data_IF_375656578368
#
_entry.id   IF_375656578368
#
_cell.length_a   1.000
_cell.length_b   1.000
_cell.length_c   1.000
_cell.angle_alpha   90.00
_cell.angle_beta   90.00
_cell.angle_gamma   90.00
#
_symmetry.space_group_name_H-M   'P 1'
#
loop_
_entity.id
_entity.type
_entity.pdbx_description
1 polymer ?
#
# COMPACT_ATOMS: atom_id res chain seq x y z
N UNK A 1 39.12 21.38 -16.69
CA UNK A 1 37.46 21.06 -16.73
C UNK A 1 36.46 19.93 -16.16
N UNK A 2 36.08 20.21 -15.44
CA UNK A 2 35.01 19.42 -15.11
C UNK A 2 33.61 19.18 -15.76
N UNK A 3 33.71 18.19 -16.42
CA UNK A 3 32.65 17.97 -17.27
C UNK A 3 30.99 17.34 -16.46
N UNK A 4 30.64 18.24 -16.23
CA UNK A 4 28.70 18.01 -16.05
C UNK A 4 28.06 17.15 -16.51
N UNK A 5 27.48 16.15 -15.49
CA UNK A 5 26.90 14.95 -15.53
C UNK A 5 25.53 15.25 -16.74
N UNK A 6 25.14 14.87 -18.01
CA UNK A 6 24.13 14.93 -18.55
C UNK A 6 22.89 14.48 -17.80
N UNK A 7 22.21 15.45 -18.09
CA UNK A 7 20.65 15.86 -17.95
C UNK A 7 19.95 14.45 -18.55
N UNK A 8 19.88 12.89 -18.14
CA UNK A 8 19.14 12.36 -18.71
C UNK A 8 17.62 12.91 -19.30
N UNK A 9 17.39 13.03 -20.52
CA UNK A 9 16.41 13.76 -20.65
C UNK A 9 14.95 12.81 -20.34
N UNK A 10 14.12 13.68 -19.82
CA UNK A 10 13.12 13.30 -19.53
C UNK A 10 11.87 12.91 -20.74
N UNK A 11 12.14 11.80 -21.72
CA UNK A 11 11.39 11.30 -22.49
C UNK A 11 9.69 11.43 -22.54
N UNK A 12 8.99 11.92 -22.46
CA UNK A 12 7.70 12.51 -22.34
C UNK A 12 7.31 11.18 -22.66
N UNK A 13 6.75 10.03 -21.42
CA UNK A 13 6.13 9.02 -22.20
C UNK A 13 4.63 9.55 -22.69
N UNK A 14 4.73 8.86 -23.92
CA UNK A 14 3.49 8.70 -24.61
C UNK A 14 2.14 8.49 -24.07
N UNK A 15 0.75 9.53 -24.13
CA UNK A 15 0.01 9.87 -23.79
C UNK A 15 -1.03 8.60 -23.27
N UNK A 16 -0.96 7.59 -22.53
CA UNK A 16 -1.58 6.40 -22.27
C UNK A 16 -2.22 7.10 -20.78
N UNK A 17 -3.81 6.80 -20.42
CA UNK A 17 -4.53 6.97 -19.45
C UNK A 17 -3.63 6.36 -18.38
N UNK A 18 -2.59 7.07 -17.18
CA UNK A 18 -1.57 6.66 -16.03
C UNK A 18 -3.62 6.24 -15.08
N UNK A 19 -2.64 4.82 -13.96
CA UNK A 19 -3.03 4.71 -13.68
C UNK A 19 -2.50 4.31 -12.27
N UNK A 20 -2.89 5.43 -10.98
CA UNK A 20 -2.59 4.93 -9.96
C UNK A 20 -3.56 4.55 -8.47
N UNK A 21 -2.98 3.87 -8.09
CA UNK A 21 -3.39 3.16 -6.89
C UNK A 21 -3.26 3.70 -5.53
N UNK A 22 -3.99 4.41 -4.90
CA UNK A 22 -3.86 5.11 -3.11
C UNK A 22 -4.50 4.01 -2.55
N UNK A 23 -3.41 3.64 -1.25
CA UNK A 23 -3.96 2.53 -0.80
C UNK A 23 -3.83 2.50 0.77
N UNK A 24 -5.12 1.62 1.79
CA UNK A 24 -5.36 1.97 2.99
C UNK A 24 -5.62 0.65 3.23
N UNK A 25 -4.32 0.57 4.35
CA UNK A 25 -4.91 -1.02 5.27
C UNK A 25 -5.47 -0.43 6.32
N UNK A 26 -7.18 -0.43 6.28
CA UNK A 26 -7.70 0.20 7.12
C UNK A 26 -8.98 0.57 6.47
N UNK A 27 -10.08 1.56 7.13
CA UNK A 27 -11.10 2.10 6.69
C UNK A 27 -10.59 3.16 5.65
N UNK A 28 -11.12 3.53 4.78
CA UNK A 28 -10.73 4.55 3.80
C UNK A 28 -10.98 5.73 4.34
N UNK A 29 -12.80 5.85 4.99
CA UNK A 29 -12.98 7.04 4.93
C UNK A 29 -12.20 7.57 6.35
N UNK A 30 -11.67 6.62 7.14
CA UNK A 30 -10.88 7.03 8.45
C UNK A 30 -9.57 7.48 8.10
N UNK A 31 -9.17 7.47 6.75
CA UNK A 31 -7.87 8.03 6.50
C UNK A 31 -7.35 9.47 5.90
N UNK A 32 -7.94 10.30 6.27
CA UNK A 32 -7.52 11.82 5.53
C UNK A 32 -6.19 11.64 4.51
N UNK A 33 -5.34 11.56 5.39
CA UNK A 33 -4.16 11.39 4.81
C UNK A 33 -4.04 10.58 3.33
N UNK A 34 -4.63 9.49 3.38
CA UNK A 34 -4.56 8.69 2.14
C UNK A 34 -5.68 9.56 1.18
N UNK A 35 -6.85 10.26 1.40
CA UNK A 35 -7.80 11.32 0.64
C UNK A 35 -7.02 11.91 0.16
N UNK A 36 -6.36 12.91 1.03
CA UNK A 36 -5.81 13.93 0.41
C UNK A 36 -4.50 13.48 -0.42
N UNK A 37 -3.61 12.46 -0.65
CA UNK A 37 -2.86 12.05 -1.57
C UNK A 37 -3.54 11.28 -3.06
N UNK A 38 -5.22 11.04 -2.90
CA UNK A 38 -5.57 10.77 -3.88
C UNK A 38 -6.22 11.68 -4.68
N UNK A 39 -6.36 12.95 -3.35
CA UNK A 39 -7.22 14.16 -4.19
C UNK A 39 -5.99 14.72 -5.45
N UNK A 40 -4.61 15.09 -4.46
CA UNK A 40 -3.89 15.61 -4.92
C UNK A 40 -3.53 14.75 -6.27
N UNK A 41 -3.12 13.51 -6.86
CA UNK A 41 -2.74 12.87 -7.82
C UNK A 41 -4.01 13.33 -8.99
N UNK A 42 -5.57 12.92 -8.29
CA UNK A 42 -6.66 13.12 -8.93
C UNK A 42 -6.70 14.84 -9.89
N UNK A 43 -6.51 15.74 -9.00
CA UNK A 43 -6.05 17.11 -9.25
C UNK A 43 -4.97 17.19 -10.31
N UNK A 44 -3.68 17.32 -9.85
CA UNK A 44 -2.50 17.32 -10.60
C UNK A 44 -2.56 16.41 -12.14
N UNK A 45 -3.31 15.72 -12.57
CA UNK A 45 -3.12 14.66 -13.87
C UNK A 45 -4.91 14.71 -14.15
N UNK A 46 -5.93 15.50 -14.46
CA UNK A 46 -7.15 14.91 -14.92
C UNK A 46 -7.70 13.98 -15.80
N UNK A 47 -6.52 13.32 -16.76
CA UNK A 47 -6.70 12.35 -17.40
C UNK A 47 -5.78 11.27 -16.48
N UNK A 48 -6.06 11.12 -15.87
CA UNK A 48 -5.00 10.00 -14.95
C UNK A 48 -6.10 9.15 -14.11
N UNK A 49 -6.32 8.24 -14.80
CA UNK A 49 -7.60 8.08 -13.19
C UNK A 49 -6.63 7.30 -11.76
N UNK A 50 -7.64 7.52 -10.70
CA UNK A 50 -6.92 7.39 -9.34
C UNK A 50 -8.16 6.36 -8.86
N UNK A 51 -7.58 5.15 -8.30
CA UNK A 51 -8.37 3.92 -7.53
C UNK A 51 -7.79 4.74 -5.82
N UNK A 52 -9.08 4.53 -4.80
CA UNK A 52 -8.84 4.77 -3.50
C UNK A 52 -9.15 3.27 -2.62
N UNK A 53 -8.25 2.71 -2.53
CA UNK A 53 -8.48 0.98 -2.06
C UNK A 53 -8.24 0.64 -0.30
N UNK A 54 -9.41 0.21 -0.21
CA UNK A 54 -9.03 0.07 1.15
C UNK A 54 -10.43 -0.78 1.95
N UNK A 55 -10.36 -0.66 3.57
CA UNK A 55 -11.51 -1.07 3.59
C UNK A 55 -12.66 -0.59 3.98
N UNK A 56 -13.81 -1.21 3.55
CA UNK A 56 -15.20 -0.02 3.27
C UNK A 56 -15.61 0.09 4.85
N UNK A 57 -16.36 1.76 5.61
CA UNK A 57 -16.52 1.90 6.25
C UNK A 57 -17.19 3.20 6.28
N UNK A 58 -16.36 4.30 7.23
CA UNK A 58 -17.20 5.46 6.95
C UNK A 58 -16.76 6.46 5.84
N UNK A 59 -17.53 7.64 5.21
CA UNK A 59 -17.93 8.12 4.36
C UNK A 59 -16.10 9.02 3.87
N UNK A 60 -16.14 8.56 2.96
CA UNK A 60 -14.79 9.52 2.68
C UNK A 60 -14.98 11.71 3.03
N UNK A 61 -14.27 12.44 2.64
CA UNK A 61 -13.80 13.32 2.79
C UNK A 61 -15.03 14.19 1.33
N UNK A 62 -16.07 15.08 1.28
CA UNK A 62 -16.74 15.48 0.17
C UNK A 62 -15.88 15.68 -1.17
N UNK A 63 -14.84 16.18 -1.40
CA UNK A 63 -13.89 16.55 -2.15
C UNK A 63 -13.74 14.98 -2.32
N UNK A 64 -13.68 13.89 -1.90
CA UNK A 64 -13.17 13.11 -2.97
C UNK A 64 -14.11 12.42 -3.60
N UNK A 65 -15.43 12.34 -3.20
CA UNK A 65 -16.50 12.31 -4.32
C UNK A 65 -16.57 12.66 -4.96
N UNK A 66 -16.18 14.61 -5.08
CA UNK A 66 -16.54 15.41 -6.27
C UNK A 66 -15.75 14.73 -7.18
N UNK A 67 -14.63 14.15 -7.42
CA UNK A 67 -13.40 14.20 -8.47
C UNK A 67 -14.46 13.09 -9.11
N UNK A 68 -14.38 13.16 -10.45
CA UNK A 68 -15.05 12.40 -11.35
C UNK A 68 -13.94 11.02 -12.00
N UNK A 69 -12.26 11.47 -11.69
CA UNK A 69 -11.40 10.49 -12.09
C UNK A 69 -10.92 9.39 -10.53
N UNK A 70 -11.88 9.72 -9.85
CA UNK A 70 -11.59 8.92 -8.35
C UNK A 70 -12.57 8.21 -8.26
N UNK A 71 -11.77 6.38 -8.60
CA UNK A 71 -13.02 5.40 -8.14
C UNK A 71 -12.27 4.67 -6.43
N UNK A 72 -13.64 4.50 -5.87
CA UNK A 72 -13.35 3.98 -4.63
C UNK A 72 -13.74 2.31 -4.48
N UNK A 73 -12.38 1.76 -4.45
CA UNK A 73 -12.51 0.32 -4.04
C UNK A 73 -12.19 -0.20 -3.35
N UNK A 74 -13.41 -0.38 -1.92
CA UNK A 74 -13.58 -0.84 -0.77
C UNK A 74 -13.41 -2.13 -0.66
N UNK A 75 -13.25 -3.26 0.45
CA UNK A 75 -13.58 -4.48 0.59
C UNK A 75 -13.44 -4.40 2.28
N UNK A 76 -14.72 -5.55 2.61
CA UNK A 76 -14.82 -5.57 3.74
C UNK A 76 -13.83 -7.21 4.25
N UNK A 77 -12.92 -6.93 4.94
CA UNK A 77 -11.87 -8.11 5.76
C UNK A 77 -12.77 -9.05 6.42
N UNK A 78 -12.75 -10.71 6.18
CA UNK A 78 -13.42 -11.59 6.54
C UNK A 78 -13.23 -11.52 7.95
N UNK A 79 -14.26 -12.28 8.75
CA UNK A 79 -13.89 -12.84 10.08
C UNK A 79 -13.59 -11.54 10.90
N UNK A 80 -14.32 -10.43 11.27
CA UNK A 80 -13.60 -9.28 11.96
C UNK A 80 -14.20 -9.69 13.39
N UNK A 81 -15.35 -10.48 13.51
CA UNK A 81 -16.20 -10.64 15.03
C UNK A 81 -15.90 -11.94 15.60
N UNK A 82 -14.51 -12.96 15.38
CA UNK A 82 -14.43 -14.22 15.89
C UNK A 82 -14.48 -14.08 17.47
N UNK A 83 -14.87 -15.28 18.39
CA UNK A 83 -14.89 -15.23 19.52
C UNK A 83 -13.04 -15.59 19.74
N UNK A 84 -12.96 -14.60 20.89
CA UNK A 84 -11.20 -15.20 21.15
C UNK A 84 -10.65 -16.67 21.37
N UNK A 85 -10.89 -17.30 21.51
CA UNK A 85 -10.49 -18.80 21.42
C UNK A 85 -10.34 -19.71 19.90
N UNK A 86 -11.11 -18.92 19.29
CA UNK A 86 -11.50 -19.66 17.55
C UNK A 86 -10.40 -18.14 16.98
N UNK A 87 -9.93 -17.55 17.17
CA UNK A 87 -9.13 -16.17 17.19
C UNK A 87 -7.81 -16.76 17.05
N UNK A 88 -6.91 -17.66 17.54
CA UNK A 88 -5.98 -18.15 17.52
C UNK A 88 -5.88 -19.04 16.61
N UNK A 89 -6.78 -20.04 16.67
CA UNK A 89 -6.43 -21.38 15.28
C UNK A 89 -6.86 -20.05 14.00
N UNK A 90 -8.16 -19.47 14.02
CA UNK A 90 -8.17 -18.93 12.44
C UNK A 90 -7.26 -17.21 12.10
N UNK A 91 -6.72 -16.54 13.09
CA UNK A 91 -5.98 -15.63 12.65
C UNK A 91 -4.96 -15.77 11.48
N UNK A 92 -4.57 -17.36 11.32
CA UNK A 92 -3.39 -17.90 9.93
C UNK A 92 -3.83 -18.08 9.00
N UNK A 93 -5.53 -18.29 8.68
CA UNK A 93 -6.68 -18.61 7.97
C UNK A 93 -7.43 -17.05 7.76
N UNK A 94 -7.83 -16.49 8.45
CA UNK A 94 -8.11 -14.80 8.32
C UNK A 94 -6.83 -14.16 7.79
N UNK A 95 -5.84 -14.18 7.79
CA UNK A 95 -4.43 -13.42 7.30
C UNK A 95 -4.38 -13.79 5.75
N UNK A 96 -4.13 -15.00 5.62
CA UNK A 96 -4.45 -15.95 4.25
C UNK A 96 -5.44 -15.47 3.01
N UNK A 97 -6.85 -15.63 3.55
CA UNK A 97 -7.80 -15.24 2.56
C UNK A 97 -7.69 -13.52 2.64
N UNK A 98 -6.80 -12.63 3.27
CA UNK A 98 -7.13 -11.22 3.10
C UNK A 98 -5.78 -11.29 2.11
N UNK A 99 -4.82 -11.80 2.13
CA UNK A 99 -3.66 -11.55 1.57
C UNK A 99 -3.86 -12.26 0.17
N UNK A 100 -5.14 -13.08 -0.69
CA UNK A 100 -5.48 -13.97 -1.80
C UNK A 100 -6.81 -12.93 -2.17
N UNK A 101 -7.15 -12.30 -1.20
CA UNK A 101 -8.19 -10.83 -1.29
C UNK A 101 -7.36 -9.60 -2.19
N UNK A 102 -6.25 -9.21 -1.11
CA UNK A 102 -5.79 -8.09 -1.93
C UNK A 102 -5.05 -8.74 -3.28
N UNK A 103 -4.59 -9.73 -3.20
CA UNK A 103 -3.77 -10.11 -4.85
C UNK A 103 -4.82 -10.21 -5.83
N UNK A 104 -5.92 -10.51 -5.45
CA UNK A 104 -7.07 -10.51 -6.42
C UNK A 104 -7.26 -9.26 -6.74
N UNK A 105 -7.63 -8.36 -5.93
CA UNK A 105 -8.03 -6.76 -6.18
C UNK A 105 -6.70 -6.20 -7.29
N UNK A 106 -5.64 -6.46 -6.80
CA UNK A 106 -4.50 -6.04 -7.46
C UNK A 106 -4.22 -6.32 -8.65
N UNK A 107 -4.17 -7.90 -8.63
CA UNK A 107 -3.92 -8.53 -10.63
C UNK A 107 -5.39 -8.28 -10.84
N UNK A 108 -6.77 -8.46 -11.02
CA UNK A 108 -7.61 -8.80 -11.50
C UNK A 108 -8.63 -7.42 -11.27
N UNK A 109 -9.27 -7.03 -10.53
CA UNK A 109 -10.00 -5.72 -10.75
C UNK A 109 -9.12 -4.27 -11.01
N UNK A 110 -8.13 -4.11 -10.38
CA UNK A 110 -7.92 -2.88 -10.16
C UNK A 110 -6.93 -2.76 -12.05
N UNK A 111 -7.19 -3.63 -12.45
CA UNK A 111 -6.72 -3.24 -14.06
C UNK A 111 -5.26 -2.93 -14.06
N UNK A 112 -4.79 -2.52 -15.32
CA UNK A 112 -3.55 -2.22 -15.23
C UNK A 112 -3.26 -0.61 -14.75
N UNK A 113 -1.77 -0.91 -13.98
CA UNK A 113 -1.86 0.09 -13.05
C UNK A 113 0.10 0.46 -12.88
N UNK A 114 0.19 1.64 -12.96
CA UNK A 114 1.35 2.22 -12.83
C UNK A 114 1.94 3.13 -11.82
N UNK A 115 1.48 3.47 -10.67
CA UNK A 115 1.69 3.76 -8.93
C UNK A 115 0.71 3.00 -8.19
N UNK A 116 1.52 2.23 -7.37
CA UNK A 116 0.72 1.79 -5.82
C UNK A 116 1.59 2.89 -5.02
N UNK A 117 0.41 3.71 -4.38
CA UNK A 117 1.05 4.65 -3.17
C UNK A 117 0.60 4.11 -2.15
N UNK A 118 1.23 3.26 -0.59
CA UNK A 118 0.67 2.31 -0.01
C UNK A 118 0.59 3.07 1.63
N UNK A 119 -0.01 3.20 2.66
CA UNK A 119 -0.07 3.82 3.46
C UNK A 119 0.73 2.95 4.42
N UNK A 120 1.85 3.56 4.96
CA UNK A 120 2.60 2.91 6.17
C UNK A 120 1.71 1.50 6.78
N UNK A 121 2.44 0.82 6.39
CA UNK A 121 2.32 -1.31 6.49
C UNK A 121 2.39 -1.42 7.80
N UNK A 122 1.27 -1.64 8.88
CA UNK A 122 1.87 -1.85 9.99
C UNK A 122 1.96 -4.01 10.22
N UNK A 123 1.49 -4.26 8.68
CA UNK A 123 1.47 -5.55 8.62
C UNK A 123 2.50 -6.18 7.50
N UNK A 124 3.65 -6.53 7.63
CA UNK A 124 4.87 -6.88 6.34
C UNK A 124 4.36 -7.85 5.77
N UNK A 125 3.56 -9.18 6.02
CA UNK A 125 2.93 -9.65 4.84
C UNK A 125 2.25 -9.15 3.99
N UNK A 126 0.96 -7.91 4.09
CA UNK A 126 0.37 -7.16 3.25
C UNK A 126 1.49 -6.40 2.09
N UNK A 127 2.20 -5.85 2.43
CA UNK A 127 3.57 -5.09 2.09
C UNK A 127 4.31 -5.94 0.87
N UNK A 128 4.33 -7.20 1.43
CA UNK A 128 4.91 -8.23 0.38
C UNK A 128 4.07 -8.80 -1.09
N UNK A 129 3.03 -8.71 -0.65
CA UNK A 129 2.10 -8.61 -1.66
C UNK A 129 1.94 -7.32 -2.54
N UNK A 130 1.78 -6.75 -1.99
CA UNK A 130 1.64 -5.30 -2.67
C UNK A 130 2.96 -5.01 -3.70
N UNK A 131 4.30 -5.42 -3.31
CA UNK A 131 5.56 -4.97 -3.77
C UNK A 131 5.19 -6.23 -5.42
N UNK A 132 5.26 -7.18 -4.75
CA UNK A 132 4.95 -8.59 -5.89
C UNK A 132 3.76 -8.21 -6.62
N UNK A 133 2.47 -7.69 -6.39
CA UNK A 133 1.96 -7.24 -7.57
C UNK A 133 2.51 -5.78 -8.57
N UNK A 134 3.08 -5.19 -8.01
CA UNK A 134 3.89 -3.91 -8.51
C UNK A 134 4.89 -4.53 -9.62
N UNK A 135 5.93 -5.58 -8.93
CA UNK A 135 6.79 -6.00 -9.92
C UNK A 135 5.90 -6.78 -10.79
N UNK A 136 5.63 -7.56 -10.84
CA UNK A 136 4.52 -8.32 -12.12
C UNK A 136 3.52 -7.39 -13.02
N UNK A 137 3.29 -6.22 -12.56
CA UNK A 137 2.49 -5.03 -13.28
C UNK A 137 3.35 -4.39 -13.99
N UNK A 138 4.91 -4.63 -13.54
CA UNK A 138 6.12 -3.40 -13.80
C UNK A 138 5.20 -1.71 -13.21
N UNK A 139 4.97 -1.86 -12.87
CA UNK A 139 4.25 -0.15 -11.35
C UNK A 139 4.85 -0.28 -10.91
N UNK A 140 5.07 1.46 -10.71
CA UNK A 140 6.28 1.79 -9.34
C UNK A 140 5.60 1.96 -8.35
N UNK A 141 6.11 1.50 -6.99
CA UNK A 141 5.99 0.98 -5.50
C UNK A 141 6.35 2.35 -4.81
N UNK A 142 5.78 3.15 -4.01
CA UNK A 142 5.76 4.21 -2.85
C UNK A 142 4.89 4.14 -2.01
N UNK A 143 5.91 4.06 -1.22
CA UNK A 143 5.33 4.38 0.64
C UNK A 143 5.75 5.35 1.50
N UNK A 144 3.77 5.68 2.03
CA UNK A 144 3.81 6.74 2.45
C UNK A 144 4.02 6.00 4.00
N UNK A 145 5.52 6.67 4.33
CA UNK A 145 5.97 6.20 5.76
C UNK A 145 5.83 7.47 6.43
N UNK A 146 4.93 7.11 7.79
CA UNK A 146 4.78 8.15 9.05
C UNK A 146 4.59 7.46 10.26
N UNK A 147 4.30 5.81 10.21
CA UNK A 147 4.47 5.41 11.51
C UNK A 147 5.70 4.44 11.71
N UNK A 148 6.58 4.95 12.27
CA UNK A 148 7.68 3.73 12.87
C UNK A 148 6.61 2.28 13.93
N UNK A 149 6.80 1.69 12.79
CA UNK A 149 5.73 0.39 13.35
C UNK A 149 6.98 -0.40 14.61
N UNK A 150 7.87 -0.06 14.11
CA UNK A 150 9.34 -0.62 15.08
C UNK A 150 8.95 0.18 16.86
N UNK A 151 8.93 1.43 16.83
CA UNK A 151 8.63 2.17 18.08
C UNK A 151 7.92 2.24 18.80
N UNK A 152 6.75 1.85 17.72
CA UNK A 152 5.11 0.94 18.74
C UNK A 152 4.91 -0.42 19.23
N UNK A 153 5.74 -1.15 18.41
CA UNK A 153 6.10 -2.63 18.61
C UNK A 153 6.84 -2.77 19.92
N UNK A 154 8.35 -2.01 20.03
CA UNK A 154 9.34 -1.96 21.10
C UNK A 154 8.20 -0.95 22.06
N UNK A 155 7.47 -0.16 22.44
CA UNK A 155 6.96 0.17 23.31
C UNK A 155 5.80 -0.70 23.92
N UNK A 156 5.06 -1.51 23.47
CA UNK A 156 4.24 -2.44 23.85
C UNK A 156 4.37 -3.77 23.73
N UNK A 157 5.96 -4.41 23.45
CA UNK A 157 5.90 -5.40 23.72
C UNK A 157 7.45 -6.10 24.15
N UNK A 158 7.86 -6.78 25.35
CA UNK A 158 9.05 -6.83 25.64
C UNK A 158 10.01 -7.06 24.84
N UNK A 159 11.55 -7.04 24.92
CA UNK A 159 12.63 -7.14 23.39
C UNK A 159 12.35 -9.30 23.58
N UNK A 160 12.05 -9.62 24.30
CA UNK A 160 12.11 -11.15 24.31
C UNK A 160 10.75 -11.74 23.17
N UNK A 161 9.62 -11.24 22.82
CA UNK A 161 8.87 -12.15 22.19
C UNK A 161 8.99 -12.12 20.88
N UNK A 162 8.82 -13.16 20.32
CA UNK A 162 8.73 -14.38 19.17
C UNK A 162 8.46 -13.05 17.66
N UNK A 163 7.39 -12.13 18.08
CA UNK A 163 7.05 -11.41 17.25
C UNK A 163 8.05 -10.33 16.89
N UNK A 164 8.74 -9.89 17.86
CA UNK A 164 9.73 -8.95 17.75
C UNK A 164 11.12 -9.00 16.96
N UNK A 165 11.28 -10.38 17.12
CA UNK A 165 12.93 -11.26 16.71
C UNK A 165 12.15 -11.55 15.04
N UNK A 166 11.19 -12.01 14.71
CA UNK A 166 10.66 -11.77 13.31
C UNK A 166 10.46 -10.65 12.82
N UNK A 167 9.92 -9.70 13.25
CA UNK A 167 9.91 -8.27 12.68
C UNK A 167 11.59 -7.36 12.15
N UNK A 168 12.63 -7.82 13.14
CA UNK A 168 14.00 -7.95 13.55
C UNK A 168 14.38 -8.31 12.25
N UNK A 169 14.05 -9.74 11.65
CA UNK A 169 14.31 -10.50 10.85
C UNK A 169 14.19 -10.25 9.57
N UNK A 170 12.84 -9.76 9.67
CA UNK A 170 12.27 -8.93 8.24
C UNK A 170 12.55 -7.51 7.81
N UNK A 171 12.98 -6.66 8.89
CA UNK A 171 14.13 -5.61 8.62
C UNK A 171 15.26 -5.61 8.25
N UNK A 172 15.97 -6.55 8.41
CA UNK A 172 17.13 -7.37 8.24
C UNK A 172 17.03 -7.70 6.64
N UNK A 173 16.24 -8.59 6.21
CA UNK A 173 15.76 -8.92 4.91
C UNK A 173 15.86 -7.70 3.60
N UNK A 174 15.16 -7.03 4.26
CA UNK A 174 14.48 -5.67 3.36
C UNK A 174 15.73 -5.09 3.77
N UNK A 175 16.68 -4.63 4.14
CA UNK A 175 17.79 -3.67 4.29
C UNK A 175 19.13 -4.27 3.54
N UNK A 176 18.75 -5.40 3.44
CA UNK A 176 19.92 -6.46 2.63
C UNK A 176 19.25 -6.57 0.83
N UNK A 177 18.00 -6.61 0.74
CA UNK A 177 17.68 -6.22 -0.59
C UNK A 177 17.54 -5.15 -1.25
N UNK A 178 17.52 -4.15 -0.19
CA UNK A 178 17.20 -2.56 -0.32
C UNK A 178 18.74 -2.14 -1.23
N UNK A 179 20.03 -2.71 -0.89
CA UNK A 179 21.37 -2.46 -0.94
C UNK A 179 21.34 -2.97 -2.20
N UNK A 180 21.01 -4.41 -2.92
CA UNK A 180 21.23 -4.83 -4.22
C UNK A 180 20.33 -4.78 -5.50
N UNK A 181 19.45 -3.35 -4.80
CA UNK A 181 18.96 -2.61 -5.77
C UNK A 181 19.55 -1.28 -6.70
N UNK A 182 20.67 -0.59 -5.42
CA UNK A 182 21.51 0.52 -5.85
C UNK A 182 22.36 0.26 -6.74
N UNK A 183 23.18 -0.97 -7.10
CA UNK A 183 23.86 -1.56 -7.93
C UNK A 183 23.09 -1.85 -9.89
#
# INVERSE_FOLDING_TARGET
>A
MRRRPSKKAHVPRRNRARHAVVMVLGDVGRSPRMQYHALSLARMSPSQRVTLLGYAGENCVPDVARQSNIELLTFTPHLQRLPRKLFLLLAPVKVLLQLLQLLWLLLVSAGSIDLVLLQNPPTIPTFVVVWLCCRLKGAKFVIDWHNLGYSLLALSLSNGHPLVKIAKWIERVFDMAERHVAD
#
